data_IF_223523318131
#
_entry.id   IF_223523318131
#
_cell.length_a   1.000
_cell.length_b   1.000
_cell.length_c   1.000
_cell.angle_alpha   90.00
_cell.angle_beta   90.00
_cell.angle_gamma   90.00
#
_symmetry.space_group_name_H-M   'P 1'
#
loop_
_entity.id
_entity.type
_entity.pdbx_description
1 polymer ?
#
# COMPACT_ATOMS: atom_id res chain seq x y z
N UNK A 1 0.12 1.63 12.67
CA UNK A 1 0.47 2.54 13.30
C UNK A 1 -0.18 2.85 14.39
N UNK A 2 -2.00 2.64 15.20
CA UNK A 2 -2.56 2.10 16.55
C UNK A 2 -1.86 1.20 16.84
N UNK A 3 -1.98 0.00 15.87
CA UNK A 3 -1.34 -0.96 16.80
C UNK A 3 -0.07 -1.09 17.51
N UNK A 4 1.01 -0.48 16.73
CA UNK A 4 2.33 -0.53 17.13
C UNK A 4 2.89 0.90 18.41
N UNK A 5 1.89 1.52 18.64
CA UNK A 5 1.38 2.43 19.56
C UNK A 5 1.78 1.95 21.09
N UNK A 6 -0.01 1.14 20.51
CA UNK A 6 -0.57 0.35 21.71
C UNK A 6 0.83 -0.94 22.53
N UNK A 7 1.23 -1.80 21.29
CA UNK A 7 1.89 -2.43 21.56
C UNK A 7 2.99 -1.80 22.72
N UNK A 8 3.38 -0.55 22.09
CA UNK A 8 4.81 -0.09 22.63
C UNK A 8 4.53 0.28 24.13
N UNK A 9 3.33 1.20 24.24
CA UNK A 9 2.34 1.21 25.69
C UNK A 9 2.29 0.38 26.23
N UNK A 10 1.64 -0.87 26.18
CA UNK A 10 2.00 -1.61 27.12
C UNK A 10 2.89 -3.11 27.44
N UNK A 11 3.84 -3.05 26.61
CA UNK A 11 5.52 -2.74 26.64
C UNK A 11 6.25 -2.43 27.85
N UNK A 12 6.05 -1.07 27.69
CA UNK A 12 6.46 -0.25 28.89
C UNK A 12 6.04 -0.90 30.23
N UNK A 13 4.41 -1.09 30.46
CA UNK A 13 3.67 -1.51 31.36
C UNK A 13 4.23 -2.38 32.12
N UNK A 14 4.34 -3.70 31.47
CA UNK A 14 5.60 -4.69 32.27
C UNK A 14 6.43 -4.93 31.79
N UNK A 15 7.69 -3.35 31.52
CA UNK A 15 8.85 -3.58 31.75
C UNK A 15 9.44 -4.73 30.89
N UNK A 16 9.04 -5.01 29.47
CA UNK A 16 9.23 -5.75 28.62
C UNK A 16 9.81 -5.20 26.99
N UNK A 17 11.05 -5.33 27.04
CA UNK A 17 11.74 -4.60 25.73
C UNK A 17 10.69 -5.15 24.23
N UNK A 18 10.37 -3.67 23.65
CA UNK A 18 9.67 -3.74 22.10
C UNK A 18 10.73 -3.96 21.14
N UNK A 19 11.37 -4.86 20.49
CA UNK A 19 11.98 -5.26 19.58
C UNK A 19 10.73 -4.96 18.06
N UNK A 20 11.38 -3.66 17.30
CA UNK A 20 10.70 -3.74 15.69
C UNK A 20 11.53 -4.23 14.51
N UNK A 21 10.96 -4.74 13.96
CA UNK A 21 11.42 -5.47 12.57
C UNK A 21 10.69 -4.38 11.36
N UNK A 22 11.48 -3.55 10.85
CA UNK A 22 11.02 -2.49 9.73
C UNK A 22 11.64 -3.11 8.86
N UNK A 23 11.03 -3.22 8.15
CA UNK A 23 11.42 -3.28 6.38
C UNK A 23 12.21 -2.02 5.60
N UNK A 24 13.35 -1.99 5.14
CA UNK A 24 13.98 -1.24 4.55
C UNK A 24 12.72 -0.42 3.23
N UNK A 25 12.66 1.19 3.32
CA UNK A 25 12.08 1.70 1.82
C UNK A 25 13.08 1.58 1.04
N UNK A 26 12.59 0.81 -0.31
CA UNK A 26 13.52 0.57 -1.44
C UNK A 26 13.04 1.37 -2.27
N UNK A 27 13.60 2.75 -2.14
CA UNK A 27 13.04 3.62 -3.45
C UNK A 27 13.80 3.49 -4.47
N UNK A 28 12.95 3.23 -5.44
CA UNK A 28 13.21 3.42 -6.22
C UNK A 28 12.82 3.92 -7.90
N UNK A 29 13.98 4.58 -7.80
CA UNK A 29 14.15 5.94 -8.82
C UNK A 29 13.66 5.47 -10.50
N UNK A 30 12.49 5.16 -10.56
CA UNK A 30 12.30 5.38 -12.01
C UNK A 30 11.12 6.48 -12.57
N UNK A 31 11.67 6.71 -14.00
CA UNK A 31 10.04 8.24 -14.34
C UNK A 31 9.03 7.96 -13.76
N UNK A 32 8.88 6.44 -13.80
CA UNK A 32 7.15 6.68 -13.69
C UNK A 32 6.79 6.27 -12.10
N UNK A 33 7.45 6.47 -10.97
CA UNK A 33 7.14 6.27 -10.04
C UNK A 33 7.83 7.50 -9.02
N UNK A 34 6.14 8.05 -8.42
CA UNK A 34 6.04 8.71 -7.61
C UNK A 34 5.56 8.49 -5.97
N UNK A 35 6.72 9.01 -5.23
CA UNK A 35 6.24 9.54 -3.57
C UNK A 35 5.44 10.26 -2.98
N UNK A 36 4.43 9.99 -2.75
CA UNK A 36 3.32 10.79 -1.76
C UNK A 36 3.38 10.75 -0.39
N UNK A 37 3.25 11.98 0.58
CA UNK A 37 2.88 11.85 1.64
C UNK A 37 1.38 11.04 1.98
N UNK A 38 0.12 11.84 1.50
CA UNK A 38 -0.78 11.45 1.87
C UNK A 38 -1.50 10.61 0.65
N UNK A 39 -2.81 9.92 0.47
CA UNK A 39 -3.33 9.58 -0.43
C UNK A 39 -4.39 10.51 -1.18
N UNK A 40 -4.25 11.43 -0.77
CA UNK A 40 -4.82 12.85 -1.88
C UNK A 40 -3.82 13.44 -2.67
N UNK A 41 -2.48 13.17 -2.25
CA UNK A 41 -1.48 14.26 -2.68
C UNK A 41 -0.92 14.31 -4.09
N UNK A 42 -2.00 13.66 -4.88
CA UNK A 42 -1.58 13.89 -6.42
C UNK A 42 -2.06 15.13 -6.80
N UNK A 43 -1.09 16.31 -6.54
CA UNK A 43 -1.64 17.91 -7.07
C UNK A 43 -0.87 18.12 -8.35
N UNK A 44 -0.05 16.97 -8.80
CA UNK A 44 1.06 18.09 -9.68
C UNK A 44 0.41 17.43 -11.26
N UNK A 45 -0.79 16.36 -10.72
CA UNK A 45 -0.84 15.52 -12.12
C UNK A 45 -2.10 15.75 -12.34
N UNK A 46 -2.59 15.87 -13.47
CA UNK A 46 -3.76 15.80 -14.26
C UNK A 46 -4.45 14.31 -14.21
N UNK A 47 -5.50 14.46 -12.84
CA UNK A 47 -6.38 13.20 -13.06
C UNK A 47 -7.70 13.32 -13.52
N UNK A 48 -8.27 14.70 -14.43
CA UNK A 48 -9.61 14.71 -14.92
C UNK A 48 -9.61 13.82 -16.13
N UNK A 49 -10.51 12.78 -16.03
CA UNK A 49 -11.16 11.73 -17.41
C UNK A 49 -9.92 10.69 -17.24
N UNK A 50 -8.83 10.97 -16.02
CA UNK A 50 -8.00 9.64 -15.71
C UNK A 50 -8.58 8.18 -14.95
N UNK A 51 -8.45 6.95 -15.28
CA UNK A 51 -8.57 6.26 -14.99
C UNK A 51 -7.34 5.74 -13.89
N UNK A 52 -8.37 5.78 -12.48
CA UNK A 52 -7.18 5.50 -11.26
C UNK A 52 -7.46 3.89 -10.49
N UNK A 53 -6.45 3.38 -10.32
CA UNK A 53 -6.53 1.96 -9.52
C UNK A 53 -6.22 2.64 -8.25
N UNK A 54 -7.12 2.17 -7.47
CA UNK A 54 -6.83 1.98 -5.70
C UNK A 54 -6.19 0.87 -5.37
N UNK A 55 -4.96 0.49 -4.77
CA UNK A 55 -4.34 -0.49 -4.62
C UNK A 55 -4.04 -0.28 -2.40
N UNK A 56 -4.66 0.26 -2.09
CA UNK A 56 -4.41 0.82 -0.86
C UNK A 56 -5.24 0.16 0.40
N UNK A 57 -5.93 -1.04 -0.03
CA UNK A 57 -6.21 -1.70 1.25
C UNK A 57 -7.98 -1.14 1.41
N UNK A 58 -8.85 -2.04 1.73
CA UNK A 58 -10.14 -1.58 2.20
C UNK A 58 -10.47 -0.19 3.70
N UNK A 59 -9.54 -0.04 3.60
CA UNK A 59 -9.61 0.96 4.80
C UNK A 59 -10.23 2.22 5.10
N UNK A 60 -9.62 2.72 4.12
CA UNK A 60 -9.23 3.73 3.50
C UNK A 60 -10.15 4.16 2.18
N UNK A 61 -10.74 3.32 1.80
CA UNK A 61 -11.08 3.06 -0.15
C UNK A 61 -12.23 4.02 -0.32
N UNK A 62 -12.92 4.41 0.63
CA UNK A 62 -14.27 4.99 0.50
C UNK A 62 -14.30 6.73 0.00
N UNK A 63 -12.98 7.44 1.33
CA UNK A 63 -12.89 8.43 1.52
C UNK A 63 -11.77 8.59 0.42
N UNK A 64 -10.68 7.93 -0.06
CA UNK A 64 -10.24 7.96 -1.38
C UNK A 64 -10.59 8.16 -2.72
N UNK A 65 -11.61 6.82 -3.00
CA UNK A 65 -12.64 7.17 -3.97
C UNK A 65 -13.12 8.37 -4.28
N UNK A 66 -14.05 8.80 -2.66
CA UNK A 66 -14.98 9.95 -3.15
C UNK A 66 -13.98 11.41 -3.67
N UNK A 67 -12.58 11.35 -3.12
CA UNK A 67 -11.88 12.55 -3.21
C UNK A 67 -11.54 12.62 -4.82
N UNK A 68 -11.15 11.58 -5.77
CA UNK A 68 -10.95 11.15 -6.44
C UNK A 68 -12.09 11.57 -7.91
N UNK A 69 -13.13 10.82 -7.54
CA UNK A 69 -14.28 11.10 -8.26
C UNK A 69 -14.97 12.49 -7.95
N UNK A 70 -15.00 13.20 -7.07
CA UNK A 70 -15.24 14.75 -7.15
C UNK A 70 -14.00 15.66 -8.12
N UNK A 71 -12.76 15.23 -8.00
CA UNK A 71 -11.80 15.51 -8.80
C UNK A 71 -11.93 15.19 -10.36
N UNK A 72 -13.36 14.34 -10.60
CA UNK A 72 -13.82 14.08 -12.20
C UNK A 72 -12.93 12.82 -12.49
N UNK A 73 -12.25 12.38 -12.07
CA UNK A 73 -11.52 11.15 -12.27
C UNK A 73 -12.81 9.42 -12.26
N UNK A 74 -11.92 8.37 -13.47
CA UNK A 74 -12.73 7.57 -13.06
C UNK A 74 -11.59 6.58 -12.31
N UNK A 75 -12.41 5.96 -10.85
CA UNK A 75 -12.14 5.52 -9.66
C UNK A 75 -12.68 3.94 -10.12
N UNK A 76 -11.40 3.15 -9.78
CA UNK A 76 -11.37 1.84 -9.79
C UNK A 76 -11.01 0.98 -8.48
N UNK A 77 -10.88 -0.19 -7.96
CA UNK A 77 -10.08 -1.12 -6.91
C UNK A 77 -10.20 -2.34 -7.40
N UNK A 78 -8.52 -2.53 -6.13
CA UNK A 78 -8.71 -4.20 -6.20
C UNK A 78 -8.24 -4.15 -4.70
N UNK A 79 -9.22 -5.13 -4.32
CA UNK A 79 -9.48 -5.50 -2.98
C UNK A 79 -9.25 -7.37 -2.53
N UNK A 80 -8.49 -7.47 -1.13
CA UNK A 80 -8.69 -9.01 -0.85
C UNK A 80 -9.82 -9.53 -1.08
N UNK A 81 -9.87 -10.90 -1.08
CA UNK A 81 -11.15 -12.01 -0.59
C UNK A 81 -11.12 -12.10 0.81
N UNK A 82 -10.81 -11.29 1.85
CA UNK A 82 -11.72 -11.15 2.75
C UNK A 82 -13.36 -10.87 3.06
N UNK A 83 -13.82 -10.56 4.09
CA UNK A 83 -15.02 -10.75 4.36
C UNK A 83 -15.70 -9.45 4.34
N UNK A 84 -14.26 -8.65 5.37
CA UNK A 84 -14.16 -7.09 5.32
C UNK A 84 -13.84 -6.45 4.28
N UNK A 85 -13.11 -6.49 3.15
CA UNK A 85 -12.57 -5.82 2.49
C UNK A 85 -13.64 -5.96 1.53
N UNK A 86 -14.31 -7.01 1.25
CA UNK A 86 -15.12 -7.05 0.17
C UNK A 86 -16.71 -6.19 0.90
N UNK A 87 -16.96 -6.28 1.65
CA UNK A 87 -17.96 -5.65 2.37
C UNK A 87 -18.02 -4.01 2.39
N UNK A 88 -16.54 -3.29 2.73
CA UNK A 88 -16.13 -1.95 2.54
C UNK A 88 -15.95 -1.69 0.78
N UNK A 89 -15.92 -2.60 0.37
CA UNK A 89 -15.28 -2.15 -0.96
C UNK A 89 -16.53 -2.34 -2.01
N UNK A 90 -17.69 -3.13 -1.66
CA UNK A 90 -19.21 -2.73 -2.24
C UNK A 90 -20.02 -2.09 -1.72
N UNK A 91 -19.62 -1.46 -0.36
CA UNK A 91 -20.56 -0.02 0.47
C UNK A 91 -19.95 1.19 -0.15
N UNK A 92 -18.35 0.90 -0.46
CA UNK A 92 -18.22 2.66 -1.08
C UNK A 92 -18.82 3.12 -2.10
N UNK A 93 -18.59 4.46 -2.37
CA UNK A 93 -18.91 4.94 -3.65
C UNK A 93 -18.37 4.19 -5.10
N UNK A 94 -17.34 3.47 -5.69
CA UNK A 94 -17.20 3.23 -6.30
C UNK A 94 -17.68 2.05 -7.24
N UNK A 95 -18.39 2.24 -8.63
CA UNK A 95 -19.02 1.16 -9.03
C UNK A 95 -18.96 -0.47 -9.11
N UNK A 96 -19.52 -1.30 -9.12
CA UNK A 96 -19.02 -2.49 -8.84
C UNK A 96 -18.62 -3.56 -9.81
N UNK A 97 -18.56 -2.92 -11.02
CA UNK A 97 -18.21 -3.25 -12.51
C UNK A 97 -16.42 -3.06 -12.35
N UNK A 98 -16.40 -1.84 -11.32
CA UNK A 98 -15.18 -1.34 -11.41
C UNK A 98 -13.92 -1.95 -10.01
N UNK A 99 -14.47 -2.89 -9.18
CA UNK A 99 -14.22 -3.64 -8.14
C UNK A 99 -13.74 -5.08 -8.63
N UNK A 100 -12.54 -5.25 -8.55
CA UNK A 100 -11.81 -6.48 -8.36
C UNK A 100 -11.41 -6.81 -6.96
N UNK A 101 -11.90 -8.38 -6.77
CA UNK A 101 -11.93 -9.26 -5.68
C UNK A 101 -10.38 -9.95 -6.05
N UNK A 102 -9.19 -9.63 -5.66
CA UNK A 102 -8.04 -10.65 -6.31
C UNK A 102 -6.83 -10.60 -5.05
N UNK A 103 -6.76 -12.06 -4.62
CA UNK A 103 -5.03 -11.81 -3.75
C UNK A 103 -3.70 -11.99 -4.86
N UNK A 104 -3.13 -11.06 -4.53
CA UNK A 104 -1.49 -10.72 -5.10
C UNK A 104 -0.80 -11.80 -5.16
N UNK A 105 -0.45 -11.92 -6.50
CA UNK A 105 0.33 -13.06 -7.15
C UNK A 105 1.73 -13.01 -6.19
N UNK A 106 1.98 -14.00 -5.74
CA UNK A 106 3.31 -14.86 -4.84
C UNK A 106 4.24 -15.11 -6.10
N UNK A 107 4.38 -15.68 -7.09
CA UNK A 107 5.03 -16.09 -8.06
C UNK A 107 5.80 -14.33 -9.08
N UNK A 108 5.60 -13.79 -8.65
CA UNK A 108 5.96 -12.29 -9.54
C UNK A 108 5.83 -12.67 -10.67
N UNK A 109 5.00 -12.77 -11.13
CA UNK A 109 3.84 -13.01 -12.27
C UNK A 109 2.68 -11.95 -12.77
N UNK A 110 2.05 -11.58 -11.70
CA UNK A 110 1.29 -10.35 -11.95
C UNK A 110 0.17 -10.21 -12.83
N UNK A 111 0.03 -11.68 -13.40
CA UNK A 111 -0.60 -11.72 -14.80
C UNK A 111 -2.03 -10.97 -14.97
N UNK A 112 -2.46 -11.19 -13.84
CA UNK A 112 -3.87 -11.41 -13.70
C UNK A 112 -4.22 -9.23 -13.07
N UNK A 113 -3.52 -8.99 -12.42
CA UNK A 113 -3.69 -7.39 -12.04
C UNK A 113 -3.00 -6.73 -13.40
N UNK A 114 -1.95 -7.62 -14.32
CA UNK A 114 -1.80 -6.75 -15.44
C UNK A 114 -2.92 -6.93 -16.62
N UNK A 115 -3.04 -7.50 -16.81
CA UNK A 115 -4.92 -7.82 -17.54
C UNK A 115 -5.78 -7.11 -17.13
N UNK A 116 -5.81 -6.71 -15.91
CA UNK A 116 -6.90 -5.41 -15.30
C UNK A 116 -6.83 -4.73 -15.42
N UNK A 117 -5.31 -3.79 -15.27
CA UNK A 117 -4.99 -2.79 -15.65
C UNK A 117 -5.28 -2.64 -17.31
N UNK A 118 -4.82 -3.10 -17.60
CA UNK A 118 -4.82 -3.54 -19.75
C UNK A 118 -6.47 -3.33 -19.92
N UNK A 119 -7.41 -4.17 -19.19
CA UNK A 119 -8.80 -4.27 -19.48
C UNK A 119 -9.46 -2.73 -18.97
N UNK A 120 -9.08 -1.99 -17.91
CA UNK A 120 -9.78 -1.15 -16.94
C UNK A 120 -9.15 0.24 -17.81
N UNK A 121 -7.91 -0.01 -18.70
CA UNK A 121 -7.33 1.08 -19.23
C UNK A 121 -6.61 1.95 -18.00
N UNK A 122 -5.80 2.00 -17.51
CA UNK A 122 -5.57 2.53 -16.22
C UNK A 122 -4.33 3.41 -16.53
N UNK A 123 -4.50 4.47 -16.05
CA UNK A 123 -3.52 5.62 -16.20
C UNK A 123 -2.70 5.63 -14.72
N UNK A 124 -3.32 5.50 -13.62
CA UNK A 124 -2.52 5.41 -12.33
C UNK A 124 -2.78 4.62 -11.60
N UNK A 125 -1.97 4.50 -10.80
CA UNK A 125 -1.92 3.46 -9.76
C UNK A 125 -1.58 3.55 -8.23
N UNK A 126 -2.47 3.76 -7.49
CA UNK A 126 -2.34 4.29 -6.44
C UNK A 126 -2.19 3.43 -5.30
N UNK A 127 -0.71 3.04 -4.64
CA UNK A 127 -0.23 1.79 -3.57
C UNK A 127 0.15 2.63 -2.60
N UNK A 128 0.28 1.78 -1.51
CA UNK A 128 0.97 2.09 0.05
C UNK A 128 2.26 1.84 0.07
N UNK A 129 3.27 2.16 0.38
CA UNK A 129 4.84 1.49 0.21
C UNK A 129 4.69 0.53 1.71
N UNK A 130 4.78 -0.70 1.78
CA UNK A 130 4.97 -1.46 2.35
C UNK A 130 5.65 -2.73 2.24
N UNK A 131 6.86 -2.56 1.26
CA UNK A 131 7.38 -3.80 0.69
C UNK A 131 7.18 -5.03 0.63
N UNK A 132 5.90 -5.14 0.58
CA UNK A 132 5.23 -6.41 0.21
C UNK A 132 5.18 -6.92 -0.51
N UNK A 133 4.95 -7.87 -1.03
CA UNK A 133 4.13 -8.82 -2.61
C UNK A 133 3.81 -7.92 -3.56
N UNK A 134 2.67 -7.48 -2.93
CA UNK A 134 1.87 -6.31 -3.63
C UNK A 134 2.14 -5.33 -4.32
N UNK A 135 3.63 -4.44 -3.50
CA UNK A 135 3.70 -3.69 -3.84
C UNK A 135 4.98 -3.63 -5.05
N UNK A 136 5.61 -4.80 -5.16
CA UNK A 136 6.45 -4.91 -5.75
C UNK A 136 5.96 -5.43 -7.08
N UNK A 137 4.73 -6.41 -6.98
CA UNK A 137 3.66 -6.40 -8.04
C UNK A 137 3.68 -5.14 -8.87
N UNK A 138 2.91 -4.22 -8.15
CA UNK A 138 2.54 -2.90 -8.71
C UNK A 138 3.89 -2.54 -9.52
N UNK A 139 4.82 -2.20 -8.60
CA UNK A 139 6.33 -1.85 -9.41
C UNK A 139 6.92 -2.20 -10.80
N UNK A 140 6.50 -3.46 -10.86
CA UNK A 140 6.77 -4.75 -11.88
C UNK A 140 6.03 -4.64 -13.07
N UNK A 141 4.90 -4.28 -12.93
CA UNK A 141 4.00 -4.05 -13.89
C UNK A 141 3.45 -2.04 -14.37
N UNK A 142 3.94 -1.54 -13.80
CA UNK A 142 4.43 0.11 -14.06
C UNK A 142 5.77 0.12 -14.53
N UNK A 143 7.02 -0.79 -14.38
CA UNK A 143 7.74 -0.22 -15.06
C UNK A 143 7.85 -0.59 -16.20
N UNK A 144 6.81 -2.01 -16.55
CA UNK A 144 7.09 -1.85 -18.53
C UNK A 144 5.64 -1.37 -18.82
N UNK A 145 5.23 -0.35 -18.56
CA UNK A 145 4.04 0.33 -19.38
C UNK A 145 4.35 1.65 -19.21
N UNK A 146 3.12 2.30 -20.34
CA UNK A 146 3.19 3.88 -19.34
C UNK A 146 2.73 4.81 -18.32
N UNK A 147 1.89 3.88 -17.44
CA UNK A 147 1.23 3.65 -16.22
C UNK A 147 2.41 4.44 -15.49
N UNK A 148 1.30 5.63 -14.35
CA UNK A 148 2.50 5.95 -13.31
C UNK A 148 1.95 5.73 -11.93
N UNK A 149 2.87 5.27 -11.15
CA UNK A 149 2.69 4.66 -9.83
C UNK A 149 3.09 5.64 -8.93
N UNK A 150 1.98 5.61 -8.02
CA UNK A 150 1.81 6.30 -6.89
C UNK A 150 1.94 5.92 -5.65
N UNK A 151 3.29 5.90 -4.60
CA UNK A 151 3.45 5.13 -3.60
C UNK A 151 3.38 6.31 -2.38
N UNK A 152 2.50 5.86 -1.17
CA UNK A 152 2.27 6.73 0.12
C UNK A 152 2.97 6.34 0.67
N UNK A 153 4.25 7.04 0.87
CA UNK A 153 5.49 6.53 1.87
C UNK A 153 4.50 5.99 3.23
N UNK A 154 5.63 5.50 3.82
CA UNK A 154 4.81 4.86 5.32
C UNK A 154 5.42 6.16 6.18
N UNK A 155 3.93 6.62 6.95
CA UNK A 155 4.50 7.53 7.78
C UNK A 155 5.60 7.04 9.08
N UNK A 156 6.46 7.84 8.94
CA UNK A 156 7.81 7.78 10.14
C UNK A 156 7.06 7.85 11.55
N UNK A 157 7.08 6.58 12.26
CA UNK A 157 6.92 6.73 13.44
C UNK A 157 7.85 6.77 14.63
N UNK A 158 7.95 7.64 15.19
CA UNK A 158 8.88 8.79 15.97
C UNK A 158 8.60 7.46 17.88
N UNK A 159 8.91 6.32 17.71
CA UNK A 159 8.68 5.36 19.00
C UNK A 159 9.97 5.14 19.81
N UNK A 160 9.97 5.09 20.80
CA UNK A 160 11.14 4.42 21.54
C UNK A 160 10.88 3.14 21.51
N UNK A 161 11.41 2.93 20.66
CA UNK A 161 11.61 1.47 20.38
C UNK A 161 13.00 0.86 21.16
N UNK A 162 12.82 -0.26 22.03
CA UNK A 162 14.08 -0.53 22.80
C UNK A 162 15.20 -0.92 21.83
N UNK A 163 15.05 -1.58 20.39
CA UNK A 163 15.76 -1.92 19.04
C UNK A 163 15.12 -1.79 18.08
N UNK A 164 15.46 -1.81 17.09
CA UNK A 164 14.96 -1.65 15.82
C UNK A 164 15.95 -2.33 15.02
N UNK A 165 15.43 -3.30 13.69
CA UNK A 165 16.64 -4.25 12.92
C UNK A 165 15.71 -4.04 11.33
N UNK A 166 16.10 -4.10 10.46
CA UNK A 166 16.05 -3.68 8.95
C UNK A 166 16.61 -5.20 8.73
N UNK A 167 17.27 -6.04 9.00
CA UNK A 167 17.35 -7.78 8.45
C UNK A 167 17.08 -7.88 9.77
N UNK A 168 16.88 -9.64 9.15
CA UNK A 168 16.03 -10.80 9.84
C UNK A 168 17.41 -11.34 10.66
N UNK A 169 18.49 -11.45 9.67
CA UNK A 169 19.51 -12.29 10.69
C UNK A 169 20.10 -11.23 11.86
N UNK A 170 20.11 -10.10 12.14
CA UNK A 170 19.94 -8.92 12.88
C UNK A 170 19.46 -9.25 14.18
N UNK A 171 18.03 -9.24 13.81
CA UNK A 171 17.19 -9.40 14.79
C UNK A 171 17.61 -10.99 15.03
N UNK A 172 17.20 -11.93 14.57
CA UNK A 172 17.50 -13.06 15.28
C UNK A 172 18.80 -13.07 16.44
N UNK A 173 20.02 -12.81 15.52
CA UNK A 173 21.35 -12.69 16.65
C UNK A 173 21.45 -11.50 17.99
N UNK A 174 20.58 -11.02 17.56
CA UNK A 174 20.06 -10.40 18.84
C UNK A 174 19.35 -10.81 19.87
N UNK A 175 18.00 -11.85 19.72
CA UNK A 175 17.02 -12.37 20.74
C UNK A 175 18.11 -13.24 20.82
N UNK A 176 19.03 -14.17 20.14
CA UNK A 176 20.15 -15.55 20.48
C UNK A 176 21.26 -14.80 21.48
N UNK A 177 21.69 -13.82 21.22
CA UNK A 177 23.15 -13.40 22.50
C UNK A 177 22.01 -12.52 23.53
N UNK A 178 20.84 -12.32 23.36
CA UNK A 178 20.32 -11.50 24.90
C UNK A 178 19.50 -12.43 25.87
N UNK A 179 19.07 -13.96 25.11
CA UNK A 179 18.06 -14.52 26.13
C UNK A 179 18.50 -16.14 25.31
#
# INVERSE_FOLDING_TARGET
MIISKNLNNACKEINTPLLLFERKSLINHTNNFFYIDHLKDINNVDIENKNILLAIGSRFLNDTASYYMNCKANVFTRVLPTYESITKAFGSCIKNANIAILEPSKNNKSILEKKLCDFWEIDYVLCRESGSYSQKNWESIVSGSEMKLFLVKRPKVKNDYSYSFDQYHNLINHIIKKY
#
